data_IF_118311131103
#
_entry.id   IF_118311131103
#
_cell.length_a   1.000
_cell.length_b   1.000
_cell.length_c   1.000
_cell.angle_alpha   90.00
_cell.angle_beta   90.00
_cell.angle_gamma   90.00
#
_symmetry.space_group_name_H-M   'P 1'
#
loop_
_entity.id
_entity.type
_entity.pdbx_description
1 polymer ?
#
# COMPACT_ATOMS: atom_id res chain seq x y z
N UNK A 1 27.91 0.89 10.74
CA UNK A 1 26.61 0.46 10.88
C UNK A 1 25.95 -0.36 10.03
N UNK A 2 24.98 -1.43 10.76
CA UNK A 2 24.69 -2.07 10.21
C UNK A 2 22.89 -1.89 10.27
N UNK A 3 21.98 -2.56 9.15
CA UNK A 3 20.79 -2.52 10.06
C UNK A 3 20.16 -3.12 9.26
N UNK A 4 18.84 -4.29 9.39
CA UNK A 4 18.30 -4.90 8.56
C UNK A 4 16.97 -4.65 9.30
N UNK A 5 16.01 -4.33 7.59
CA UNK A 5 14.28 -3.21 8.30
C UNK A 5 13.74 -4.24 7.64
N UNK A 6 11.88 -4.48 7.92
CA UNK A 6 11.05 -5.35 7.44
C UNK A 6 9.78 -4.30 7.02
N UNK A 7 9.32 -4.12 6.06
CA UNK A 7 8.45 -3.28 5.72
C UNK A 7 6.95 -3.82 5.04
N UNK A 8 5.71 -3.83 5.41
CA UNK A 8 5.04 -4.18 4.63
C UNK A 8 4.27 -4.17 3.54
N UNK A 9 3.64 -4.64 2.99
CA UNK A 9 2.90 -4.22 2.03
C UNK A 9 1.57 -3.81 2.26
N UNK A 10 1.28 -2.72 1.05
CA UNK A 10 0.01 -1.67 1.67
C UNK A 10 -0.95 -2.31 0.50
N UNK A 11 -2.97 -1.85 0.73
CA UNK A 11 -3.17 -1.93 -0.25
C UNK A 11 -4.22 -0.17 0.55
N UNK A 12 -3.82 0.80 -0.61
CA UNK A 12 -4.58 1.74 -0.46
C UNK A 12 -6.27 2.21 -0.85
N UNK A 13 -6.70 3.33 -0.63
CA UNK A 13 -8.18 3.75 -1.12
C UNK A 13 -9.20 3.10 -0.39
N UNK A 14 -8.95 1.55 -0.30
CA UNK A 14 -10.14 0.55 0.35
C UNK A 14 -11.66 1.02 -0.13
N UNK A 15 -11.53 1.17 -1.66
CA UNK A 15 -12.89 1.59 -1.77
C UNK A 15 -13.25 3.44 -2.16
N UNK A 16 -13.94 3.74 -0.65
CA UNK A 16 -14.73 5.29 -1.33
C UNK A 16 -13.30 6.18 -0.81
N UNK A 17 -12.45 5.41 -0.31
CA UNK A 17 -10.94 6.12 0.61
C UNK A 17 -9.91 6.87 -0.08
N UNK A 18 -10.41 7.19 -1.28
CA UNK A 18 -9.31 7.90 -2.19
C UNK A 18 -8.31 8.73 -1.35
N UNK A 19 -6.63 8.16 -2.02
CA UNK A 19 -6.09 9.20 -1.56
C UNK A 19 -5.60 9.53 0.10
N UNK A 20 -6.66 8.46 0.88
CA UNK A 20 -7.05 8.74 2.02
C UNK A 20 -6.56 7.42 2.84
N UNK A 21 -7.41 5.98 2.63
CA UNK A 21 -7.19 4.62 3.15
C UNK A 21 -6.23 3.85 3.08
N UNK A 22 -5.34 3.66 3.92
CA UNK A 22 -4.95 2.49 3.70
C UNK A 22 -4.81 1.40 4.65
N UNK A 23 -4.39 -0.17 4.60
CA UNK A 23 -4.19 -0.94 5.49
C UNK A 23 -2.83 -2.00 4.83
N UNK A 24 -1.82 -2.22 6.07
CA UNK A 24 -0.86 -3.03 5.78
C UNK A 24 -1.21 -4.38 6.09
N UNK A 25 -0.28 -5.20 4.85
CA UNK A 25 -0.40 -6.50 4.53
C UNK A 25 0.61 -7.47 4.83
N UNK A 26 0.38 -8.69 5.80
CA UNK A 26 1.01 -9.48 5.55
C UNK A 26 2.19 -10.49 4.62
N UNK A 27 2.54 -8.84 3.45
CA UNK A 27 3.76 -9.40 2.70
C UNK A 27 4.66 -8.00 2.99
N UNK A 28 6.66 -8.62 2.72
CA UNK A 28 7.07 -7.53 3.30
C UNK A 28 8.05 -7.40 1.74
N UNK A 29 8.95 -6.76 1.91
CA UNK A 29 10.33 -6.61 1.41
C UNK A 29 11.24 -6.01 3.13
N UNK A 30 12.20 -6.51 2.79
CA UNK A 30 13.60 -7.01 3.69
C UNK A 30 14.31 -6.09 3.09
N UNK A 31 14.91 -4.91 3.50
CA UNK A 31 16.23 -4.25 3.49
C UNK A 31 17.05 -3.98 4.42
N UNK A 32 18.31 -4.31 3.43
CA UNK A 32 19.51 -3.86 4.38
C UNK A 32 20.32 -2.85 4.35
N UNK A 33 20.54 -2.06 5.08
CA UNK A 33 21.58 -0.89 5.16
C UNK A 33 22.95 -0.81 5.96
N UNK A 34 24.01 -1.17 5.25
CA UNK A 34 24.81 -0.63 5.60
C UNK A 34 25.79 0.22 5.28
N UNK A 35 26.50 1.54 6.39
CA UNK A 35 27.33 2.15 6.45
C UNK A 35 28.57 2.27 6.06
N UNK A 36 29.47 2.91 4.92
CA UNK A 36 30.58 2.54 4.32
C UNK A 36 31.29 3.92 4.62
N UNK A 37 32.41 4.18 4.63
CA UNK A 37 33.40 5.05 4.26
C UNK A 37 32.78 6.45 3.46
N UNK A 38 32.51 5.47 2.04
CA UNK A 38 31.93 6.46 1.24
C UNK A 38 31.13 5.45 -0.04
N UNK A 39 30.75 5.97 -1.27
CA UNK A 39 30.02 5.42 -2.19
C UNK A 39 28.67 4.96 -2.11
N UNK A 40 28.32 4.60 -2.83
CA UNK A 40 26.98 3.64 -2.72
C UNK A 40 27.12 2.24 -4.03
N UNK A 41 26.42 1.11 -3.16
CA UNK A 41 26.23 -0.35 -3.74
C UNK A 41 24.62 -0.28 -3.83
N UNK A 42 23.90 -1.20 -4.78
CA UNK A 42 22.31 -1.23 -4.46
C UNK A 42 22.70 -2.63 -5.01
N UNK A 43 22.27 -3.51 -4.04
CA UNK A 43 22.15 -5.11 -5.13
C UNK A 43 20.39 -5.80 -4.43
N UNK A 44 20.01 -6.74 -5.02
CA UNK A 44 18.93 -7.39 -4.79
C UNK A 44 17.87 -6.53 -5.94
N UNK A 45 18.28 -5.76 -7.00
CA UNK A 45 17.45 -4.92 -7.87
C UNK A 45 17.38 -4.91 -9.34
N UNK A 46 16.67 -4.87 -9.64
CA UNK A 46 17.18 -4.57 -11.56
C UNK A 46 18.47 -3.16 -11.48
N UNK A 47 19.32 -3.66 -12.44
CA UNK A 47 20.67 -2.90 -12.81
C UNK A 47 20.42 -1.02 -12.57
N UNK A 48 18.60 -0.93 -13.16
CA UNK A 48 18.32 0.43 -14.30
C UNK A 48 17.89 1.11 -12.63
N UNK A 49 17.85 0.11 -11.65
CA UNK A 49 17.13 0.88 -10.24
C UNK A 49 18.61 0.76 -9.14
N UNK A 50 19.81 0.40 -9.81
CA UNK A 50 21.14 0.11 -9.02
C UNK A 50 21.94 1.38 -8.98
N UNK A 51 21.07 2.68 -8.75
CA UNK A 51 21.89 4.23 -8.85
C UNK A 51 21.28 4.97 -7.82
N UNK A 52 21.39 6.30 -8.19
CA UNK A 52 20.92 7.47 -6.53
C UNK A 52 20.10 7.84 -6.75
N UNK A 53 19.14 7.42 -8.26
CA UNK A 53 17.67 7.40 -7.75
C UNK A 53 16.84 6.57 -7.30
N UNK A 54 17.55 5.55 -6.67
CA UNK A 54 16.63 4.23 -6.20
C UNK A 54 15.88 4.79 -4.67
N UNK A 55 14.92 4.63 -4.84
CA UNK A 55 13.64 4.97 -3.77
C UNK A 55 13.95 4.74 -2.37
N UNK A 56 14.99 3.72 -1.99
CA UNK A 56 15.55 3.37 -0.92
C UNK A 56 16.73 4.27 -0.38
N UNK A 57 17.69 4.54 -1.53
CA UNK A 57 18.29 5.12 -1.18
C UNK A 57 18.15 6.68 -1.08
N UNK A 58 17.44 7.16 -1.94
CA UNK A 58 16.45 8.88 -1.84
C UNK A 58 15.54 8.91 -0.36
N UNK A 59 14.89 8.02 -0.06
CA UNK A 59 14.21 8.15 1.15
C UNK A 59 15.30 8.06 2.76
N UNK A 60 16.36 7.27 2.13
CA UNK A 60 17.91 7.55 3.53
C UNK A 60 18.43 8.27 3.72
N UNK A 61 18.47 9.10 2.23
CA UNK A 61 19.45 10.52 2.61
C UNK A 61 17.97 11.27 2.82
N UNK A 62 17.05 11.51 2.57
CA UNK A 62 16.29 12.47 3.33
C UNK A 62 15.99 12.21 4.76
N UNK A 63 15.65 11.51 5.07
CA UNK A 63 15.96 11.04 6.72
C UNK A 63 17.06 11.56 7.58
N UNK A 64 17.93 11.33 6.29
CA UNK A 64 19.78 11.97 7.27
C UNK A 64 19.50 13.55 7.37
N UNK A 65 19.04 13.99 6.33
CA UNK A 65 18.84 15.54 6.16
C UNK A 65 17.85 16.24 7.14
N UNK A 66 17.00 15.52 7.10
CA UNK A 66 15.82 15.65 8.58
C UNK A 66 16.63 15.46 10.05
N UNK A 67 17.75 14.58 10.29
CA UNK A 67 18.27 14.52 11.64
C UNK A 67 19.17 15.58 11.17
N UNK A 68 19.34 16.29 10.95
CA UNK A 68 21.04 17.07 10.16
C UNK A 68 22.09 16.13 10.52
N UNK A 69 22.11 14.79 9.95
CA UNK A 69 23.61 14.24 10.02
C UNK A 69 24.20 14.10 8.47
N UNK A 70 24.85 14.41 8.44
CA UNK A 70 25.58 13.95 6.71
C UNK A 70 25.66 12.24 6.29
N UNK A 71 25.09 12.07 5.39
CA UNK A 71 25.19 11.38 4.89
C UNK A 71 26.61 10.52 4.49
N UNK A 72 26.76 9.12 4.78
CA UNK A 72 27.63 8.70 4.40
C UNK A 72 27.71 7.68 3.09
N UNK A 73 28.54 7.26 2.51
CA UNK A 73 28.65 5.96 1.70
C UNK A 73 27.50 4.92 2.55
N UNK A 74 27.11 4.12 2.10
CA UNK A 74 26.18 3.10 2.01
C UNK A 74 26.13 2.22 0.97
N UNK A 75 26.03 0.25 1.70
CA UNK A 75 25.40 -0.60 0.30
C UNK A 75 24.17 -0.76 1.36
N UNK A 76 23.22 -0.99 0.32
CA UNK A 76 22.15 -1.65 0.07
C UNK A 76 21.49 -2.57 -0.39
N UNK A 77 21.09 -3.52 0.42
CA UNK A 77 20.77 -5.37 -0.12
C UNK A 77 19.18 -5.24 0.18
N UNK A 78 18.17 -5.13 -1.36
CA UNK A 78 16.79 -5.06 -1.74
C UNK A 78 16.57 -7.02 -1.41
N UNK A 79 15.51 -7.32 -1.03
CA UNK A 79 15.35 -8.68 -0.66
C UNK A 79 13.50 -8.22 -0.70
N UNK A 80 12.99 -8.45 -2.05
CA UNK A 80 11.56 -7.71 -2.08
C UNK A 80 10.59 -8.80 -2.31
N UNK A 81 9.55 -9.23 -1.63
CA UNK A 81 8.62 -10.16 -2.31
C UNK A 81 7.23 -9.24 -2.72
N UNK A 82 7.18 -7.54 -2.27
CA UNK A 82 5.93 -6.78 -3.05
C UNK A 82 6.57 -6.77 -4.62
N UNK A 83 5.32 -7.06 -5.40
CA UNK A 83 5.55 -6.81 -6.65
C UNK A 83 5.27 -5.51 -6.92
N UNK A 84 6.60 -5.33 -8.10
CA UNK A 84 6.62 -4.03 -8.24
C UNK A 84 4.98 -3.82 -9.77
N UNK A 85 4.90 -2.35 -9.63
CA UNK A 85 3.60 -1.86 -10.29
C UNK A 85 2.11 -2.65 -10.47
N UNK A 86 2.04 -2.96 -8.77
CA UNK A 86 1.07 -4.20 -8.73
C UNK A 86 0.22 -3.45 -8.07
N UNK A 87 -0.14 -2.54 -7.67
CA UNK A 87 -1.27 -1.88 -6.89
C UNK A 87 -1.02 -2.40 -5.38
N UNK A 88 0.07 -3.09 -4.69
CA UNK A 88 0.14 -3.81 -3.20
C UNK A 88 1.30 -2.51 -2.49
N UNK A 89 1.58 -1.47 -2.92
CA UNK A 89 2.63 -0.38 -2.03
C UNK A 89 3.91 -0.16 -2.39
N UNK A 90 4.53 -1.14 -3.13
CA UNK A 90 5.61 -1.63 -3.46
C UNK A 90 7.26 -0.13 -2.90
N UNK A 91 6.58 1.00 -3.93
CA UNK A 91 7.11 2.46 -3.79
C UNK A 91 7.06 2.32 -2.31
N UNK A 92 6.12 2.96 -1.45
CA UNK A 92 6.09 3.10 -0.60
C UNK A 92 6.59 2.14 0.34
N UNK A 93 7.01 1.17 0.25
CA UNK A 93 7.24 0.36 1.41
C UNK A 93 8.78 0.54 0.77
N UNK A 94 9.86 0.39 -0.14
CA UNK A 94 11.23 1.19 -0.58
C UNK A 94 11.23 2.28 -0.07
N UNK A 95 10.58 3.15 0.17
CA UNK A 95 10.83 4.45 0.71
C UNK A 95 10.30 4.44 2.17
N UNK A 96 9.68 3.85 2.94
CA UNK A 96 9.41 3.48 4.23
C UNK A 96 10.62 3.26 4.75
N UNK A 97 11.35 2.09 3.78
CA UNK A 97 12.46 1.11 4.54
C UNK A 97 13.28 1.96 4.68
N UNK A 98 13.51 2.88 3.41
CA UNK A 98 15.16 3.50 3.68
C UNK A 98 15.36 5.09 4.32
N UNK A 99 13.97 5.39 4.77
CA UNK A 99 13.80 6.41 6.11
C UNK A 99 13.67 5.88 7.50
N UNK A 100 13.49 4.74 7.60
CA UNK A 100 13.54 4.07 8.86
C UNK A 100 14.68 3.41 9.25
N UNK A 101 15.30 2.85 8.52
CA UNK A 101 16.13 1.98 8.57
C UNK A 101 17.75 3.47 8.58
N UNK A 102 17.59 4.29 7.81
CA UNK A 102 18.26 5.41 8.59
C UNK A 102 18.45 5.78 9.82
N UNK A 103 17.20 6.13 10.10
CA UNK A 103 16.40 6.13 11.46
C UNK A 103 17.01 5.39 12.82
N UNK A 104 16.91 3.95 12.55
CA UNK A 104 17.39 3.31 13.67
C UNK A 104 18.97 2.87 13.67
N UNK A 105 19.57 3.06 12.56
CA UNK A 105 20.91 3.29 12.40
C UNK A 105 21.25 4.31 13.75
N UNK A 106 20.77 5.49 13.76
CA UNK A 106 21.02 6.51 14.91
C UNK A 106 20.10 7.02 15.93
N UNK A 107 19.60 5.45 16.22
CA UNK A 107 19.16 6.00 17.44
C UNK A 107 17.60 5.78 17.64
N UNK A 108 16.90 6.04 16.54
CA UNK A 108 15.40 6.33 16.06
C UNK A 108 15.17 8.12 17.05
N UNK A 109 16.14 9.24 16.58
CA UNK A 109 15.69 10.55 16.89
C UNK A 109 14.03 10.98 16.33
N UNK A 110 13.93 10.15 15.33
CA UNK A 110 12.65 10.75 14.54
C UNK A 110 11.90 10.00 14.86
N UNK A 111 10.52 10.25 14.99
CA UNK A 111 9.27 9.52 15.12
C UNK A 111 8.56 8.96 14.20
N UNK A 112 7.48 8.15 13.71
CA UNK A 112 6.99 7.56 12.45
C UNK A 112 6.06 8.81 11.91
N UNK A 113 5.84 9.65 12.58
CA UNK A 113 5.00 10.87 12.49
C UNK A 113 5.81 11.75 11.13
N UNK A 114 7.08 12.04 12.08
CA UNK A 114 8.36 12.58 10.89
C UNK A 114 9.25 11.82 10.31
N UNK A 115 8.94 10.76 10.40
CA UNK A 115 9.59 9.82 8.79
C UNK A 115 8.30 10.02 7.68
N UNK A 116 6.75 10.22 8.21
CA UNK A 116 6.17 9.89 7.01
C UNK A 116 5.90 11.72 6.62
N UNK A 117 6.04 12.31 7.19
CA UNK A 117 6.69 13.92 6.64
C UNK A 117 7.84 13.84 5.96
N UNK A 118 8.94 13.03 6.28
CA UNK A 118 10.09 13.65 5.33
C UNK A 118 9.69 12.29 3.97
N UNK A 119 9.11 11.44 4.18
CA UNK A 119 8.97 10.71 3.04
C UNK A 119 7.75 10.71 2.01
N UNK A 120 6.97 11.52 2.38
CA UNK A 120 5.49 11.86 1.76
C UNK A 120 5.32 12.34 0.37
N UNK A 121 6.44 13.55 0.40
CA UNK A 121 7.14 14.61 -0.90
C UNK A 121 7.94 13.39 -1.62
N UNK A 122 8.19 12.62 -1.63
CA UNK A 122 9.10 11.81 -2.52
C UNK A 122 7.62 10.67 -2.88
N UNK A 123 6.42 10.16 -2.46
CA UNK A 123 5.65 9.13 -2.81
C UNK A 123 4.24 10.64 -3.24
N UNK A 124 4.08 11.11 -2.82
CA UNK A 124 3.06 12.38 -3.55
C UNK A 124 1.64 12.29 -2.35
N UNK A 125 1.69 11.35 -1.76
CA UNK A 125 0.63 10.74 -0.86
C UNK A 125 0.71 9.89 0.64
N UNK A 126 -0.24 10.21 1.15
CA UNK A 126 0.10 9.45 2.23
C UNK A 126 -0.31 7.76 2.87
N UNK A 127 -1.16 7.30 1.72
CA UNK A 127 -1.61 6.75 1.84
C UNK A 127 -1.57 5.18 1.70
N UNK A 128 -0.37 4.93 1.09
CA UNK A 128 0.49 3.50 1.45
C UNK A 128 1.63 3.88 2.11
N UNK A 129 2.08 4.97 2.45
CA UNK A 129 3.44 5.33 3.45
C UNK A 129 2.83 5.37 5.16
N UNK A 130 2.24 5.82 5.16
CA UNK A 130 1.06 5.46 6.73
C UNK A 130 1.33 3.90 6.74
N UNK A 131 0.43 3.00 6.65
CA UNK A 131 0.20 2.03 6.90
C UNK A 131 1.16 1.22 7.01
N UNK A 132 2.47 1.48 5.85
CA UNK A 132 4.01 1.04 5.59
C UNK A 132 4.14 0.95 7.08
N UNK A 133 4.64 2.15 7.76
CA UNK A 133 5.09 2.58 8.64
C UNK A 133 4.75 2.37 9.84
N UNK A 134 3.19 2.99 9.73
CA UNK A 134 2.53 2.12 10.89
C UNK A 134 2.12 1.18 11.35
N UNK A 135 1.58 0.34 10.09
CA UNK A 135 0.62 -0.67 10.23
C UNK A 135 -0.87 -0.69 10.76
N UNK A 136 -1.51 -1.03 10.48
CA UNK A 136 -2.64 -1.46 10.64
C UNK A 136 -3.75 -0.53 9.83
N UNK A 137 -4.72 -0.29 9.96
CA UNK A 137 -5.56 0.24 9.28
C UNK A 137 -5.24 1.91 9.39
N UNK A 138 -5.15 2.77 8.35
CA UNK A 138 -5.05 3.91 8.45
C UNK A 138 -5.80 4.87 7.48
N UNK A 139 -6.26 5.84 8.02
CA UNK A 139 -7.28 7.26 7.27
C UNK A 139 -6.14 8.53 7.77
N UNK A 140 -5.41 9.22 6.78
CA UNK A 140 -4.55 10.25 6.10
C UNK A 140 -5.36 11.31 6.14
N UNK A 141 -5.09 12.62 5.79
CA UNK A 141 -5.41 13.63 5.14
C UNK A 141 -3.84 14.56 4.82
N UNK A 142 -3.73 15.26 4.48
CA UNK A 142 -2.86 16.63 3.60
C UNK A 142 -3.44 17.78 4.52
N UNK A 143 -3.12 18.81 5.35
CA UNK A 143 -3.06 19.56 6.04
C UNK A 143 -1.92 20.53 5.53
N UNK A 144 -2.01 20.97 4.29
CA UNK A 144 -0.74 21.76 3.61
C UNK A 144 0.18 20.76 3.26
N UNK A 145 1.27 21.01 3.23
CA UNK A 145 2.18 19.94 2.70
C UNK A 145 2.40 19.04 4.33
N UNK A 146 1.92 19.02 5.07
CA UNK A 146 1.69 18.24 6.48
C UNK A 146 1.00 17.05 6.00
N UNK A 147 1.45 15.60 6.16
CA UNK A 147 0.58 14.34 6.52
C UNK A 147 0.34 13.99 7.86
N UNK A 148 -0.89 13.99 7.95
CA UNK A 148 -1.74 13.37 9.34
C UNK A 148 -2.34 12.27 8.94
N UNK A 149 -2.20 11.40 9.53
CA UNK A 149 -2.22 10.18 9.93
C UNK A 149 -3.06 9.47 11.66
N UNK A 150 -4.46 9.57 11.37
CA UNK A 150 -4.95 8.16 12.14
C UNK A 150 -4.68 6.86 12.12
N UNK A 151 -4.35 6.15 13.31
CA UNK A 151 -4.28 4.47 13.01
C UNK A 151 -6.02 4.14 13.38
N UNK A 152 -6.81 3.33 12.54
CA UNK A 152 -8.03 3.05 12.87
C UNK A 152 -7.85 1.69 13.49
N UNK A 153 -8.87 1.64 14.55
CA UNK A 153 -9.02 -0.25 15.03
C UNK A 153 -9.56 -1.20 13.56
N UNK A 154 -9.29 -2.20 13.64
CA UNK A 154 -9.52 -3.33 12.84
C UNK A 154 -9.99 -4.59 13.77
N UNK A 155 -10.75 -5.26 12.83
CA UNK A 155 -11.54 -6.54 13.71
C UNK A 155 -9.90 -7.48 13.34
N UNK A 156 -9.93 -8.52 14.35
CA UNK A 156 -8.87 -9.49 13.78
C UNK A 156 -9.18 -10.34 12.87
N UNK A 157 -10.56 -10.70 12.80
CA UNK A 157 -11.29 -11.89 11.79
C UNK A 157 -11.05 -11.39 10.42
N UNK A 158 -10.60 -10.51 10.47
CA UNK A 158 -10.34 -9.87 8.98
C UNK A 158 -9.55 -10.65 8.37
N UNK A 159 -9.82 -10.86 7.00
CA UNK A 159 -8.72 -11.66 5.71
C UNK A 159 -9.01 -10.62 4.22
N UNK A 160 -7.52 -10.66 3.88
CA UNK A 160 -7.56 -9.89 2.77
C UNK A 160 -6.90 -10.86 1.76
N UNK A 161 -7.56 -10.32 0.50
CA UNK A 161 -6.93 -11.86 -0.39
C UNK A 161 -6.57 -11.18 -1.84
N UNK A 162 -5.74 -10.65 -1.68
CA UNK A 162 -5.01 -10.32 -3.10
C UNK A 162 -5.30 -10.95 -4.35
N UNK A 163 -5.74 -10.62 -5.19
CA UNK A 163 -5.89 -11.06 -6.70
C UNK A 163 -4.84 -10.36 -7.65
N UNK A 164 -3.63 -10.63 -8.29
CA UNK A 164 -2.71 -9.86 -8.59
C UNK A 164 -2.50 -10.37 -9.84
N UNK A 165 -3.01 -9.76 -10.92
CA UNK A 165 -2.84 -10.19 -12.34
C UNK A 165 -1.27 -10.36 -12.68
N UNK A 166 -1.16 -10.99 -14.19
CA UNK A 166 0.38 -10.84 -14.68
C UNK A 166 0.74 -9.90 -15.20
N UNK A 167 -0.02 -8.78 -15.54
CA UNK A 167 0.26 -7.80 -15.94
C UNK A 167 0.49 -6.36 -14.98
N UNK A 168 1.48 -5.43 -15.30
CA UNK A 168 1.24 -4.06 -14.49
C UNK A 168 0.42 -3.16 -15.19
N UNK A 169 0.44 -2.31 -14.13
CA UNK A 169 -0.12 -0.44 -14.00
C UNK A 169 0.09 0.34 -13.04
N UNK A 170 0.87 1.08 -14.24
CA UNK A 170 1.73 2.26 -13.69
C UNK A 170 0.52 3.39 -12.98
N UNK A 171 0.87 3.84 -11.79
CA UNK A 171 0.34 5.01 -10.89
C UNK A 171 -0.51 5.86 -11.70
N UNK A 172 1.24 6.76 -12.70
CA UNK A 172 0.93 7.75 -13.24
C UNK A 172 -0.31 6.85 -14.35
N UNK A 173 -0.42 6.46 -15.28
CA UNK A 173 -1.57 5.51 -16.03
C UNK A 173 -2.92 5.63 -15.22
N UNK A 174 -2.73 5.06 -13.91
CA UNK A 174 -4.06 5.37 -13.41
C UNK A 174 -4.63 6.24 -13.09
N UNK A 175 -4.18 7.40 -12.60
CA UNK A 175 -4.07 8.84 -12.33
C UNK A 175 -4.71 9.63 -13.86
N UNK A 176 -3.85 9.28 -14.68
CA UNK A 176 -4.23 10.15 -15.77
C UNK A 176 -5.76 9.83 -16.52
N UNK A 177 -6.48 8.66 -15.85
CA UNK A 177 -7.62 8.44 -16.38
C UNK A 177 -8.83 9.19 -15.33
N UNK A 178 -8.57 10.01 -14.32
CA UNK A 178 -9.04 10.39 -13.74
C UNK A 178 -9.92 11.68 -13.76
N UNK A 179 -10.89 11.93 -13.59
CA UNK A 179 -11.42 13.33 -14.05
C UNK A 179 -11.53 14.50 -13.41
N UNK A 180 -10.78 15.77 -14.22
CA UNK A 180 -10.66 17.31 -12.73
C UNK A 180 -12.04 17.19 -11.78
N UNK A 181 -12.84 16.63 -12.23
CA UNK A 181 -14.29 17.46 -10.90
C UNK A 181 -14.65 16.38 -11.13
N UNK A 182 -15.68 16.49 -9.80
CA UNK A 182 -16.95 15.45 -9.68
C UNK A 182 -18.27 16.00 -9.19
N UNK A 183 -19.26 15.62 -9.22
CA UNK A 183 -20.52 15.61 -9.02
C UNK A 183 -20.56 15.94 -7.72
N UNK A 184 -21.42 16.90 -7.20
CA UNK A 184 -21.83 16.71 -5.67
C UNK A 184 -22.29 15.64 -4.85
N UNK A 185 -23.36 14.58 -5.86
CA UNK A 185 -23.59 13.46 -5.61
C UNK A 185 -22.31 12.49 -5.67
N UNK A 186 -21.68 12.66 -6.34
CA UNK A 186 -20.33 11.54 -5.96
C UNK A 186 -19.51 11.85 -4.53
N UNK A 187 -19.50 12.75 -4.57
CA UNK A 187 -18.81 13.37 -2.93
C UNK A 187 -19.35 13.23 -1.99
N UNK A 188 -20.72 13.20 -2.20
CA UNK A 188 -21.90 12.70 -1.20
C UNK A 188 -21.92 11.45 -0.82
N UNK A 189 -21.99 10.58 -2.01
CA UNK A 189 -22.03 9.10 -1.94
C UNK A 189 -20.71 8.63 -1.04
N UNK A 190 -19.52 8.85 -1.58
CA UNK A 190 -17.91 8.81 -1.31
C UNK A 190 -18.40 9.09 0.20
N UNK A 191 -17.90 10.59 0.76
CA UNK A 191 -18.26 11.05 1.77
C UNK A 191 -19.19 9.86 3.06
N UNK A 192 -20.26 9.77 2.46
CA UNK A 192 -20.57 8.66 3.32
C UNK A 192 -20.55 7.23 3.54
N UNK A 193 -19.46 6.47 2.29
CA UNK A 193 -19.29 5.55 2.28
C UNK A 193 -17.96 5.44 3.15
N UNK A 194 -17.03 6.03 3.20
CA UNK A 194 -16.01 6.43 3.75
C UNK A 194 -15.41 6.38 4.85
N UNK A 195 -16.95 6.68 5.49
CA UNK A 195 -17.00 6.76 7.48
C UNK A 195 -17.41 5.49 7.53
N UNK A 196 -18.30 4.78 6.98
CA UNK A 196 -19.06 3.62 7.16
C UNK A 196 -18.46 2.19 7.05
N UNK A 197 -17.22 2.83 5.81
CA UNK A 197 -15.91 1.62 5.81
C UNK A 197 -15.34 1.54 6.52
N UNK A 198 -14.66 2.61 7.98
CA UNK A 198 -14.75 2.35 8.90
C UNK A 198 -14.64 1.83 9.75
N UNK A 199 -16.17 2.03 10.09
CA UNK A 199 -17.01 1.48 11.15
C UNK A 199 -16.87 0.12 10.79
N UNK A 200 -17.51 -0.73 9.59
CA UNK A 200 -17.34 -1.75 9.02
C UNK A 200 -15.91 -2.52 9.91
N UNK A 201 -15.44 -1.85 9.33
CA UNK A 201 -13.67 -2.26 9.17
C UNK A 201 -13.03 -2.64 10.83
N UNK A 202 -13.58 -2.22 11.77
CA UNK A 202 -13.72 -1.83 13.13
C UNK A 202 -14.27 -2.58 13.96
N UNK A 203 -15.71 -2.90 13.20
CA UNK A 203 -16.89 -3.61 14.21
C UNK A 203 -17.01 -5.07 13.57
N UNK A 204 -16.07 -5.51 12.39
CA UNK A 204 -16.40 -6.75 11.48
C UNK A 204 -17.17 -7.24 11.22
N UNK A 205 -17.99 -5.62 10.42
CA UNK A 205 -19.53 -6.17 10.23
C UNK A 205 -19.23 -6.42 8.28
N UNK A 206 -19.49 -7.66 8.09
CA UNK A 206 -19.40 -8.03 6.58
C UNK A 206 -20.39 -7.68 5.77
N UNK A 207 -21.56 -6.91 6.63
CA UNK A 207 -22.79 -7.00 5.42
C UNK A 207 -22.90 -5.20 4.93
N UNK A 208 -22.03 -4.36 6.26
CA UNK A 208 -21.85 -3.27 6.21
C UNK A 208 -20.73 -2.61 5.32
N UNK A 209 -19.83 -3.33 5.25
CA UNK A 209 -18.77 -3.72 4.41
C UNK A 209 -18.87 -3.41 2.68
N UNK A 210 -19.64 -4.19 2.89
CA UNK A 210 -20.11 -5.11 1.25
C UNK A 210 -21.09 -4.08 0.74
N UNK A 211 -21.60 -3.14 1.62
CA UNK A 211 -22.40 -2.14 1.21
C UNK A 211 -21.89 -0.84 0.70
N UNK A 212 -20.69 -0.62 1.92
CA UNK A 212 -20.26 0.62 1.94
C UNK A 212 -19.09 0.95 0.71
N UNK A 213 -18.26 -0.15 0.32
CA UNK A 213 -17.26 -0.82 -0.80
C UNK A 213 -17.26 0.04 -1.70
N UNK A 214 -18.50 0.59 -2.44
CA UNK A 214 -18.68 1.28 -3.55
C UNK A 214 -18.04 2.75 -3.65
N UNK A 215 -17.27 2.87 -4.78
CA UNK A 215 -16.71 4.12 -4.94
C UNK A 215 -17.13 5.24 -6.21
N UNK A 216 -17.12 6.17 -5.99
CA UNK A 216 -17.21 6.95 -7.44
C UNK A 216 -16.45 7.82 -7.89
N UNK A 217 -14.97 8.19 -7.33
CA UNK A 217 -14.52 8.85 -7.50
C UNK A 217 -13.09 7.84 -8.20
N UNK A 218 -12.37 6.82 -8.23
CA UNK A 218 -11.26 6.77 -9.08
C UNK A 218 -11.79 4.96 -9.60
N UNK A 219 -12.82 3.88 -8.63
CA UNK A 219 -12.32 2.75 -9.54
C UNK A 219 -13.29 2.76 -10.82
N UNK A 220 -14.29 3.57 -10.87
CA UNK A 220 -15.19 3.53 -11.93
C UNK A 220 -14.48 4.22 -13.16
N UNK A 221 -13.44 4.94 -13.11
CA UNK A 221 -12.34 5.53 -14.33
C UNK A 221 -11.30 4.25 -14.30
N UNK A 222 -10.47 3.47 -13.22
CA UNK A 222 -9.70 2.74 -13.20
C UNK A 222 -10.11 1.33 -13.85
N UNK A 223 -11.23 0.94 -13.65
CA UNK A 223 -11.59 -0.35 -13.69
C UNK A 223 -11.47 -0.61 -15.47
N UNK A 224 -11.65 0.36 -16.40
CA UNK A 224 -11.83 0.03 -17.70
C UNK A 224 -10.01 -0.19 -18.36
N UNK A 225 -9.03 0.08 -17.37
CA UNK A 225 -7.60 -0.15 -17.26
C UNK A 225 -7.23 -1.75 -17.00
N UNK A 226 -8.14 -2.46 -16.22
CA UNK A 226 -7.89 -3.83 -15.64
C UNK A 226 -8.62 -4.57 -16.29
N UNK A 227 -8.33 -5.85 -17.28
CA UNK A 227 -9.01 -6.89 -17.93
C UNK A 227 -9.59 -7.67 -16.84
N UNK A 228 -11.27 -8.33 -17.11
CA UNK A 228 -11.62 -9.35 -16.33
C UNK A 228 -11.85 -8.60 -14.91
N UNK A 229 -11.64 -6.94 -14.74
CA UNK A 229 -12.42 -6.64 -13.76
C UNK A 229 -13.69 -6.68 -13.28
N UNK A 230 -14.80 -6.65 -14.28
CA UNK A 230 -15.96 -6.84 -13.70
C UNK A 230 -16.52 -8.40 -13.31
N UNK A 231 -15.52 -9.12 -14.21
CA UNK A 231 -15.92 -10.92 -13.81
C UNK A 231 -15.35 -11.59 -12.63
N UNK A 232 -14.08 -10.80 -12.55
CA UNK A 232 -13.84 -11.24 -10.82
C UNK A 232 -14.72 -9.92 -9.61
N UNK A 233 -15.17 -8.96 -9.98
CA UNK A 233 -16.02 -8.16 -9.02
C UNK A 233 -17.37 -8.63 -9.04
N UNK A 234 -17.96 -9.80 -10.09
CA UNK A 234 -19.18 -10.22 -10.00
C UNK A 234 -18.90 -11.01 -9.12
N UNK A 235 -17.72 -12.27 -9.59
CA UNK A 235 -17.64 -13.67 -8.84
C UNK A 235 -17.58 -13.49 -7.21
N UNK A 236 -16.50 -12.34 -6.77
CA UNK A 236 -16.49 -11.90 -5.51
C UNK A 236 -17.49 -11.60 -4.46
N UNK A 237 -18.65 -10.77 -5.35
CA UNK A 237 -19.55 -10.02 -4.97
C UNK A 237 -20.71 -11.48 -4.36
N UNK A 238 -20.60 -12.24 -5.72
CA UNK A 238 -21.53 -13.26 -5.17
C UNK A 238 -21.11 -14.36 -4.63
N UNK A 239 -20.13 -14.48 -3.76
CA UNK A 239 -19.68 -15.43 -2.59
C UNK A 239 -19.63 -14.50 -1.13
N UNK A 240 -19.71 -13.06 -1.55
CA UNK A 240 -20.71 -12.54 -0.25
C UNK A 240 -19.03 -11.21 0.64
N UNK A 241 -18.29 -11.64 -0.44
CA UNK A 241 -16.86 -10.95 0.19
C UNK A 241 -17.17 -9.51 -0.78
N UNK A 242 -16.48 -8.19 0.45
CA UNK A 242 -16.45 -7.29 0.06
C UNK A 242 -14.99 -6.66 -1.27
N UNK A 243 -15.54 -5.66 -1.92
CA UNK A 243 -14.29 -5.92 -3.26
C UNK A 243 -13.47 -4.27 -3.61
N UNK A 244 -12.81 -3.95 -4.09
CA UNK A 244 -12.49 -2.84 -4.23
C UNK A 244 -10.74 -3.27 -4.79
N UNK A 245 -10.45 -2.46 -6.01
CA UNK A 245 -9.39 -1.81 -6.04
C UNK A 245 -8.18 -1.63 -5.45
N UNK A 246 -7.03 -1.99 -5.60
CA UNK A 246 -6.04 -1.82 -4.28
C UNK A 246 -5.15 -0.42 -4.77
N UNK A 247 -4.77 -0.13 -4.37
CA UNK A 247 -4.23 1.60 -4.97
C UNK A 247 -4.30 2.04 -5.90
N UNK A 248 -3.56 2.11 -7.16
CA UNK A 248 -3.74 2.49 -8.55
C UNK A 248 -4.20 1.42 -9.08
N UNK A 249 -3.98 -0.07 -8.88
CA UNK A 249 -4.69 -1.29 -9.42
C UNK A 249 -2.94 -1.95 -9.90
N UNK A 250 -2.95 -2.56 -10.81
CA UNK A 250 -4.45 -3.38 -11.11
C UNK A 250 -5.08 -4.48 -10.33
N UNK A 251 -3.95 -4.88 -9.01
CA UNK A 251 -4.52 -6.30 -8.14
C UNK A 251 -5.77 -5.70 -7.40
N UNK A 252 -6.66 -6.30 -7.43
CA UNK A 252 -8.24 -6.08 -6.96
C UNK A 252 -7.95 -7.22 -5.35
N UNK A 253 -8.80 -6.16 -4.66
CA UNK A 253 -9.01 -6.57 -3.03
C UNK A 253 -9.72 -7.48 -2.22
N UNK A 254 -10.01 -8.46 -2.01
CA UNK A 254 -11.30 -8.84 -1.73
C UNK A 254 -11.29 -8.90 0.01
N UNK A 255 -12.38 -8.31 0.90
CA UNK A 255 -12.07 -8.43 2.12
C UNK A 255 -12.92 -9.06 3.00
N UNK A 256 -13.18 -10.14 3.83
CA UNK A 256 -13.81 -11.33 3.98
C UNK A 256 -13.42 -11.71 5.45
N UNK A 257 -14.05 -12.26 5.81
CA UNK A 257 -14.08 -13.20 6.96
C UNK A 257 -14.28 -14.99 6.93
N UNK A 258 -14.47 -15.20 5.43
CA UNK A 258 -15.05 -16.85 4.79
C UNK A 258 -12.89 -17.03 4.88
N UNK A 259 -12.64 -18.07 5.44
CA UNK A 259 -11.34 -18.69 5.62
C UNK A 259 -11.17 -19.66 4.35
N UNK A 260 -12.61 -19.82 3.42
CA UNK A 260 -12.38 -20.58 2.24
C UNK A 260 -12.71 -19.67 0.91
N UNK A 261 -12.09 -18.54 1.00
CA UNK A 261 -12.50 -18.21 -0.31
C UNK A 261 -11.24 -17.72 -1.32
N UNK A 262 -10.70 -17.81 -0.88
CA UNK A 262 -8.96 -17.96 -1.58
C UNK A 262 -8.78 -19.40 -2.37
N UNK A 263 -9.27 -20.61 -1.40
CA UNK A 263 -9.34 -21.86 -2.44
C UNK A 263 -10.50 -22.04 -3.70
N UNK A 264 -11.54 -21.31 -3.47
CA UNK A 264 -12.60 -21.39 -4.08
C UNK A 264 -12.58 -20.30 -5.57
N UNK A 265 -11.25 -19.07 -4.99
CA UNK A 265 -11.35 -18.26 -6.53
C UNK A 265 -9.98 -18.58 -6.94
N UNK A 266 -8.73 -19.53 -6.56
CA UNK A 266 -8.40 -20.36 -7.08
C UNK A 266 -8.65 -21.03 -8.22
N UNK A 267 -9.82 -21.83 -7.93
CA UNK A 267 -10.86 -22.87 -8.72
C UNK A 267 -11.27 -22.06 -9.72
N UNK A 268 -11.79 -20.85 -9.07
CA UNK A 268 -12.75 -20.44 -10.41
C UNK A 268 -12.24 -18.95 -11.23
N UNK A 269 -11.48 -18.25 -10.86
CA UNK A 269 -10.51 -17.44 -11.53
C UNK A 269 -10.25 -17.89 -13.07
N UNK A 270 -9.60 -19.16 -13.47
CA UNK A 270 -8.67 -19.41 -14.16
C UNK A 270 -9.71 -20.04 -15.39
N UNK A 271 -11.49 -20.29 -14.98
CA UNK A 271 -12.17 -20.31 -15.93
C UNK A 271 -13.18 -19.11 -16.29
N UNK A 272 -12.56 -17.92 -15.66
CA UNK A 272 -14.05 -17.13 -16.06
C UNK A 272 -12.73 -15.55 -16.96
N UNK A 273 -11.24 -15.44 -16.40
CA UNK A 273 -10.44 -14.77 -16.96
C UNK A 273 -9.75 -15.31 -17.97
N UNK A 274 -9.32 -13.76 -18.45
CA UNK A 274 -8.03 -14.22 -19.32
C UNK A 274 -6.71 -13.99 -19.40
N UNK A 275 -6.60 -13.09 -18.24
CA UNK A 275 -5.58 -12.83 -17.56
C UNK A 275 -4.90 -13.75 -16.70
N UNK A 276 -3.66 -14.22 -15.78
CA UNK A 276 -3.66 -15.09 -14.72
C UNK A 276 -3.64 -14.43 -13.67
N UNK A 277 -4.29 -14.41 -13.13
CA UNK A 277 -4.29 -14.23 -11.17
C UNK A 277 -3.99 -14.99 -10.14
N UNK A 278 -2.90 -14.32 -9.44
CA UNK A 278 -2.03 -15.30 -8.12
C UNK A 278 -3.38 -14.71 -7.33
N UNK A 279 -4.04 -15.61 -6.95
CA UNK A 279 -4.59 -15.26 -5.27
C UNK A 279 -3.72 -15.84 -4.18
N UNK A 280 -4.01 -14.40 -3.00
CA UNK A 280 -2.69 -14.35 -2.22
C UNK A 280 -3.47 -14.39 -1.22
N UNK A 281 -3.76 -15.51 -0.12
CA UNK A 281 -4.17 -14.39 1.32
C UNK A 281 -3.37 -14.31 2.24
N UNK A 282 -3.79 -13.28 2.71
CA UNK A 282 -3.19 -11.99 3.55
C UNK A 282 -3.81 -11.35 4.84
N UNK A 283 -3.25 -11.01 5.88
CA UNK A 283 -3.85 -10.68 7.45
C UNK A 283 -3.13 -9.20 7.02
N UNK A 284 -3.88 -8.25 8.14
CA UNK A 284 -3.56 -7.03 8.98
C UNK A 284 -2.13 -7.29 9.11
N UNK A 285 -1.02 -6.25 8.65
CA UNK A 285 0.46 -6.29 9.91
C UNK A 285 0.19 -4.99 10.45
N UNK A 286 0.13 -5.25 11.61
CA UNK A 286 -0.40 -4.39 12.93
C UNK A 286 0.37 -3.55 13.38
N UNK A 287 1.56 -3.85 12.92
CA UNK A 287 3.20 -3.29 13.73
C UNK A 287 3.80 -2.07 12.54
N UNK A 288 3.70 -2.39 11.07
CA UNK A 288 4.44 -1.54 10.53
C UNK A 288 5.69 -1.93 10.47
N UNK A 289 6.42 -0.84 9.47
CA UNK A 289 8.05 -1.23 9.88
C UNK A 289 7.99 -1.00 11.10
N UNK A 290 9.58 -2.26 10.64
CA UNK A 290 10.33 -2.69 11.73
C UNK A 290 11.49 -3.43 11.60
N UNK A 291 12.45 -3.46 12.85
CA UNK A 291 13.97 -3.80 12.65
C UNK A 291 13.60 -5.32 12.95
N UNK A 292 15.06 -6.25 12.23
CA UNK A 292 14.50 -7.68 12.63
C UNK A 292 16.07 -8.21 12.13
#
# INVERSE_FOLDING_TARGET
>A
MKVTVQVPATSANLGPGFDSFGVALTLYNTITIEETACGLEITGCEKQYANCDNLVYQSYKAAMDAMGIAAKGVKIHIDADIPIARGLGSSAALLAAGAFAANALHGNPLTKAQLLQVTNPLEGHPDNLAPALFGGLTASMMDGDKPITAQCTLHPDWQFVALIPDFPLSTAAARAVLPNSYSRSDAVFNVGRGALVIKALENGDQQLLNAAMDDKIHQPYRRKLINDFDAVEKLVKEKGAAFALSGAGPTLLCVTKDTSLPEILKTELPRLTQANWTVLPLKAEMNGAKTV
#
